data_IF_372270639582
#
_entry.id   IF_372270639582
#
_cell.length_a   1.000
_cell.length_b   1.000
_cell.length_c   1.000
_cell.angle_alpha   90.00
_cell.angle_beta   90.00
_cell.angle_gamma   90.00
#
_symmetry.space_group_name_H-M   'P 1'
#
loop_
_entity.id
_entity.type
_entity.pdbx_description
1 polymer ?
#
# COMPACT_ATOMS: atom_id res chain seq x y z
N UNK A 1 -13.81 -44.76 -47.25
CA UNK A 1 -14.73 -43.20 -47.24
C UNK A 1 -15.87 -42.94 -46.42
N UNK A 2 -16.13 -42.35 -45.67
CA UNK A 2 -15.78 -41.06 -44.43
C UNK A 2 -15.97 -40.74 -43.31
N UNK A 3 -15.80 -41.08 -42.05
CA UNK A 3 -16.52 -40.67 -41.00
C UNK A 3 -16.58 -39.20 -40.61
N UNK A 4 -18.23 -39.06 -40.95
CA UNK A 4 -18.35 -37.00 -40.38
C UNK A 4 -18.50 -37.33 -38.88
N UNK A 5 -17.32 -36.68 -38.47
CA UNK A 5 -17.10 -36.46 -37.35
C UNK A 5 -18.04 -34.90 -36.91
N UNK A 6 -19.39 -35.08 -36.40
CA UNK A 6 -19.89 -33.64 -35.93
C UNK A 6 -18.76 -33.36 -35.18
N UNK A 7 -18.45 -31.99 -35.04
CA UNK A 7 -17.95 -30.88 -33.88
C UNK A 7 -19.24 -30.44 -33.64
N UNK A 8 -18.83 -30.78 -31.90
CA UNK A 8 -20.06 -30.12 -31.40
C UNK A 8 -19.26 -29.19 -30.73
N UNK A 9 -19.81 -27.68 -31.63
CA UNK A 9 -19.16 -26.77 -31.40
C UNK A 9 -20.22 -26.27 -29.57
N UNK A 10 -19.05 -26.52 -28.51
CA UNK A 10 -18.75 -26.06 -27.27
C UNK A 10 -19.38 -24.41 -27.34
N UNK A 11 -20.54 -24.28 -26.47
CA UNK A 11 -20.57 -22.51 -26.87
C UNK A 11 -19.37 -21.80 -25.91
N UNK A 12 -18.85 -20.88 -26.39
CA UNK A 12 -17.57 -19.91 -25.44
C UNK A 12 -18.64 -19.34 -24.75
N UNK A 13 -18.88 -20.11 -23.10
CA UNK A 13 -19.68 -18.89 -22.25
C UNK A 13 -18.66 -17.46 -22.07
N UNK A 14 -18.94 -16.57 -22.53
CA UNK A 14 -18.80 -15.34 -22.21
C UNK A 14 -19.30 -14.98 -21.06
N UNK A 15 -19.04 -15.46 -20.02
CA UNK A 15 -19.99 -15.07 -18.52
C UNK A 15 -19.12 -14.08 -18.50
N UNK A 16 -19.57 -12.69 -18.92
CA UNK A 16 -19.38 -11.35 -18.70
C UNK A 16 -20.49 -11.30 -17.39
N UNK A 17 -19.53 -11.64 -16.11
CA UNK A 17 -20.52 -11.50 -15.10
C UNK A 17 -20.61 -10.32 -14.41
N UNK A 18 -21.28 -9.60 -14.43
CA UNK A 18 -22.31 -8.47 -14.31
C UNK A 18 -22.32 -7.94 -13.05
N UNK A 19 -20.92 -8.49 -11.83
CA UNK A 19 -21.31 -8.28 -10.62
C UNK A 19 -21.35 -6.46 -10.12
N UNK A 20 -22.59 -6.14 -9.64
CA UNK A 20 -22.78 -5.14 -9.13
C UNK A 20 -23.20 -4.73 -7.80
N UNK A 21 -22.08 -4.48 -6.70
CA UNK A 21 -22.10 -4.01 -5.90
C UNK A 21 -22.70 -2.16 -6.42
N UNK A 22 -23.56 -1.51 -5.64
CA UNK A 22 -23.75 -0.25 -6.44
C UNK A 22 -22.71 0.63 -6.22
N UNK A 23 -22.40 1.72 -6.67
CA UNK A 23 -21.52 2.79 -6.52
C UNK A 23 -21.57 3.00 -5.71
N UNK A 24 -22.76 3.68 -5.28
CA UNK A 24 -22.87 4.22 -3.91
C UNK A 24 -22.66 3.46 -2.47
N UNK A 25 -23.25 2.46 -2.72
CA UNK A 25 -22.93 1.50 -1.47
C UNK A 25 -20.98 1.33 -1.24
N UNK A 26 -20.51 0.78 -2.38
CA UNK A 26 -19.30 0.51 -2.72
C UNK A 26 -18.31 1.69 -1.68
N UNK A 27 -18.60 2.71 -2.39
CA UNK A 27 -17.94 4.13 -1.72
C UNK A 27 -18.19 4.50 -0.58
N UNK A 28 -19.60 4.51 -0.23
CA UNK A 28 -19.94 4.84 0.85
C UNK A 28 -19.22 3.88 1.97
N UNK A 29 -19.49 2.48 1.66
CA UNK A 29 -18.39 1.67 2.55
C UNK A 29 -16.75 2.04 2.64
N UNK A 30 -16.67 2.20 1.82
CA UNK A 30 -14.81 2.38 1.71
C UNK A 30 -14.71 4.17 2.57
N UNK A 31 -16.04 5.09 2.13
CA UNK A 31 -15.43 6.40 3.21
C UNK A 31 -15.50 6.25 4.72
N UNK A 32 -16.92 5.00 4.99
CA UNK A 32 -16.77 4.41 6.37
C UNK A 32 -16.09 4.35 6.87
N UNK A 33 -15.35 2.77 6.53
CA UNK A 33 -14.19 2.46 6.88
C UNK A 33 -12.71 3.52 6.93
N UNK A 34 -12.84 4.00 6.11
CA UNK A 34 -11.85 5.62 6.30
C UNK A 34 -12.31 6.21 7.79
N UNK A 35 -13.41 6.25 7.52
CA UNK A 35 -13.89 6.94 9.03
C UNK A 35 -13.13 6.62 10.27
N UNK A 36 -14.06 5.12 10.21
CA UNK A 36 -13.64 4.27 11.61
C UNK A 36 -12.18 4.41 12.04
N UNK A 37 -11.27 4.11 10.44
CA UNK A 37 -9.84 4.19 11.03
C UNK A 37 -9.31 5.43 11.75
N UNK A 38 -9.33 6.23 10.60
CA UNK A 38 -8.76 7.77 11.43
C UNK A 38 -9.33 7.58 12.86
N UNK A 39 -10.82 7.86 13.28
CA UNK A 39 -11.68 8.09 14.23
C UNK A 39 -10.49 7.27 15.50
N UNK A 40 -10.44 5.92 14.72
CA UNK A 40 -9.76 4.74 16.27
C UNK A 40 -8.97 5.41 16.59
N UNK A 41 -7.91 6.00 15.91
CA UNK A 41 -6.58 6.81 16.66
C UNK A 41 -6.76 7.75 17.88
N UNK A 42 -8.20 8.24 18.10
CA UNK A 42 -8.64 9.71 19.03
C UNK A 42 -9.67 9.15 19.99
N UNK A 43 -10.34 7.91 20.02
CA UNK A 43 -10.79 7.18 20.76
C UNK A 43 -10.39 7.44 22.12
N UNK A 44 -8.93 7.11 22.49
CA UNK A 44 -8.47 7.48 23.99
C UNK A 44 -8.53 9.15 23.88
N UNK A 45 -8.73 9.53 25.18
CA UNK A 45 -8.11 10.98 25.58
C UNK A 45 -6.98 10.81 26.01
N UNK A 46 -5.56 10.83 24.84
CA UNK A 46 -4.48 10.91 25.29
C UNK A 46 -3.70 12.48 25.45
N UNK A 47 -3.20 12.57 26.93
CA UNK A 47 -2.36 13.46 27.65
C UNK A 47 -1.18 13.59 27.43
N UNK A 48 -0.60 12.72 26.71
CA UNK A 48 0.17 12.67 25.88
C UNK A 48 0.69 12.80 24.39
N UNK A 49 1.74 13.25 23.70
CA UNK A 49 1.87 13.36 22.49
C UNK A 49 1.72 11.64 22.15
N UNK A 50 1.75 11.63 20.42
CA UNK A 50 1.74 10.83 19.65
C UNK A 50 2.76 9.65 19.89
N UNK A 51 3.82 9.98 20.14
CA UNK A 51 5.10 8.97 20.26
C UNK A 51 5.59 8.56 21.36
N UNK A 52 4.56 8.87 22.50
CA UNK A 52 4.38 8.41 24.05
C UNK A 52 3.99 6.66 24.25
N UNK A 53 5.22 5.91 24.92
CA UNK A 53 4.52 5.00 24.83
C UNK A 53 3.25 4.42 25.24
N UNK A 54 2.32 4.86 26.34
CA UNK A 54 0.78 4.37 26.21
C UNK A 54 0.32 5.05 25.26
N UNK A 55 0.39 6.10 24.49
CA UNK A 55 -0.13 6.65 23.34
C UNK A 55 -0.05 5.72 22.34
N UNK A 56 0.61 5.40 21.95
CA UNK A 56 1.21 4.40 20.88
C UNK A 56 0.72 2.87 21.35
N UNK A 57 0.44 1.97 22.24
CA UNK A 57 0.17 1.08 22.44
C UNK A 57 -1.48 1.28 22.65
N UNK A 58 -2.28 2.16 22.90
CA UNK A 58 -3.60 2.53 22.80
C UNK A 58 -3.93 2.66 20.88
N UNK A 59 -3.58 3.23 20.52
CA UNK A 59 -3.75 2.79 19.08
C UNK A 59 -3.53 1.74 18.35
N UNK A 60 -2.29 0.97 18.87
CA UNK A 60 -2.30 -0.16 18.34
C UNK A 60 -3.45 -1.07 18.51
N UNK A 61 -3.98 -0.96 19.73
CA UNK A 61 -5.23 -1.71 20.72
C UNK A 61 -6.32 -1.36 19.30
N UNK A 62 -6.51 -0.25 18.91
CA UNK A 62 -7.57 0.64 18.42
C UNK A 62 -7.94 0.06 17.01
N UNK A 63 -6.73 0.37 16.38
CA UNK A 63 -6.35 -0.23 14.99
C UNK A 63 -6.13 -1.84 14.81
N UNK A 64 -5.73 -2.33 15.90
CA UNK A 64 -6.37 -3.84 15.51
C UNK A 64 -7.29 -4.24 15.78
N UNK A 65 -8.49 -3.49 16.58
CA UNK A 65 -9.55 -3.38 16.51
C UNK A 65 -10.41 -3.38 15.20
N UNK A 66 -9.93 -1.89 14.51
CA UNK A 66 -10.00 -1.63 13.04
C UNK A 66 -10.12 -2.81 12.00
N UNK A 67 -8.55 -3.52 12.16
CA UNK A 67 -8.54 -4.39 11.53
C UNK A 67 -9.54 -6.01 11.78
N UNK A 68 -9.96 -5.95 12.38
CA UNK A 68 -11.14 -7.00 12.91
C UNK A 68 -12.75 -6.67 12.35
N UNK A 69 -12.61 -5.22 12.36
CA UNK A 69 -14.01 -4.39 11.88
C UNK A 69 -14.17 -4.36 10.39
N UNK A 70 -13.17 -3.88 9.52
CA UNK A 70 -13.09 -3.81 8.15
C UNK A 70 -13.33 -4.70 7.34
N UNK A 71 -12.94 -6.22 7.98
CA UNK A 71 -12.98 -7.49 6.69
C UNK A 71 -14.73 -7.88 7.10
N UNK A 72 -15.17 -7.49 7.99
CA UNK A 72 -16.96 -7.86 7.95
C UNK A 72 -17.67 -7.24 6.91
N UNK A 73 -17.30 -6.01 6.15
CA UNK A 73 -17.53 -5.38 5.04
C UNK A 73 -17.00 -5.77 4.03
N UNK A 74 -16.07 -6.69 3.73
CA UNK A 74 -15.74 -7.43 2.65
C UNK A 74 -16.58 -8.90 3.00
N UNK A 75 -16.74 -9.18 3.71
CA UNK A 75 -17.62 -10.14 4.40
C UNK A 75 -19.50 -10.34 4.13
N UNK A 76 -19.77 -9.06 4.49
CA UNK A 76 -21.03 -9.15 3.71
C UNK A 76 -21.59 -7.67 2.38
N UNK A 77 -20.46 -7.43 1.49
CA UNK A 77 -20.68 -6.58 1.23
C UNK A 77 -20.01 -7.49 -0.28
N UNK A 78 -19.39 -8.42 -0.56
CA UNK A 78 -18.86 -8.80 -1.68
C UNK A 78 -19.86 -9.74 -2.20
N UNK A 79 -19.81 -10.03 -3.51
CA UNK A 79 -21.19 -10.59 -4.39
C UNK A 79 -21.14 -12.19 -4.00
N UNK A 80 -22.39 -12.77 -3.82
CA UNK A 80 -21.94 -14.21 -4.02
C UNK A 80 -21.50 -15.13 -4.76
N UNK A 81 -21.55 -14.24 -6.34
CA UNK A 81 -21.16 -14.97 -7.36
C UNK A 81 -19.50 -14.91 -7.13
N UNK A 82 -19.03 -13.72 -6.53
CA UNK A 82 -17.57 -13.81 -6.26
C UNK A 82 -16.89 -14.37 -5.49
N UNK A 83 -18.13 -14.96 -4.16
CA UNK A 83 -17.63 -16.07 -3.03
C UNK A 83 -17.94 -17.89 -3.76
N UNK A 84 -18.61 -17.89 -4.56
CA UNK A 84 -18.51 -19.09 -5.37
C UNK A 84 -17.35 -19.13 -6.35
N UNK A 85 -16.64 -18.29 -7.04
CA UNK A 85 -15.13 -18.21 -7.19
C UNK A 85 -13.64 -18.41 -6.38
N UNK A 86 -13.95 -17.47 -5.17
CA UNK A 86 -12.46 -16.64 -4.27
C UNK A 86 -13.46 -17.15 -3.25
N UNK A 87 -12.79 -17.43 -2.25
CA UNK A 87 -12.47 -17.30 -1.00
C UNK A 87 -12.21 -15.98 0.14
N UNK A 88 -12.68 -15.32 0.82
CA UNK A 88 -12.91 -14.00 1.70
C UNK A 88 -11.08 -13.83 1.98
N UNK A 89 -10.03 -14.47 2.12
CA UNK A 89 -9.35 -14.75 2.01
C UNK A 89 -8.52 -14.30 0.82
N UNK A 90 -8.74 -14.71 -0.45
CA UNK A 90 -7.99 -14.68 -1.83
C UNK A 90 -8.59 -13.19 -1.81
N UNK A 91 -10.14 -12.86 -1.61
CA UNK A 91 -10.40 -11.76 -2.36
C UNK A 91 -9.71 -10.64 -1.47
N UNK A 92 -9.19 -10.48 -0.12
CA UNK A 92 -8.16 -9.73 0.25
C UNK A 92 -6.95 -10.09 0.42
N UNK A 93 -6.29 -11.01 -1.21
CA UNK A 93 -5.15 -10.89 -1.13
C UNK A 93 -4.24 -11.55 -0.06
N UNK A 94 -4.65 -12.10 0.48
CA UNK A 94 -4.25 -13.53 1.42
C UNK A 94 -3.88 -15.19 0.47
N UNK A 95 -2.89 -15.36 -0.10
CA UNK A 95 -2.49 -16.42 -0.95
C UNK A 95 -1.56 -16.85 -0.71
N UNK A 96 -0.84 -18.35 -1.10
CA UNK A 96 -0.09 -18.86 -0.90
C UNK A 96 0.92 -19.11 -2.38
N UNK A 97 0.43 -19.32 -3.92
CA UNK A 97 0.27 -19.44 -4.94
C UNK A 97 1.07 -18.14 -5.43
N UNK A 98 2.44 -18.00 -5.88
CA UNK A 98 2.67 -16.75 -6.03
C UNK A 98 2.79 -16.02 -4.91
N UNK A 99 3.05 -16.27 -3.87
CA UNK A 99 3.63 -15.51 -2.79
C UNK A 99 5.39 -14.87 -2.56
N UNK A 100 6.11 -16.26 -3.14
CA UNK A 100 7.39 -15.80 -2.95
C UNK A 100 7.31 -14.45 -3.93
N UNK A 101 6.84 -14.78 -5.39
CA UNK A 101 7.09 -13.03 -6.32
C UNK A 101 6.19 -12.38 -5.85
N UNK A 102 5.60 -12.31 -4.78
CA UNK A 102 4.85 -10.72 -4.59
C UNK A 102 5.58 -10.20 -3.52
N UNK A 103 6.40 -10.80 -2.67
CA UNK A 103 7.16 -10.73 -1.83
C UNK A 103 8.23 -10.29 -2.39
N UNK A 104 9.06 -10.66 -2.99
CA UNK A 104 10.65 -9.75 -3.37
C UNK A 104 10.85 -9.20 -4.93
N UNK A 105 9.71 -9.73 -5.55
CA UNK A 105 9.71 -8.82 -6.83
C UNK A 105 9.32 -7.45 -7.22
N UNK A 106 8.02 -6.93 -6.36
CA UNK A 106 8.18 -5.28 -5.97
C UNK A 106 8.66 -4.99 -5.60
N UNK A 107 9.08 -5.33 -3.83
CA UNK A 107 10.21 -5.20 -3.31
C UNK A 107 11.45 -4.42 -4.12
N UNK A 108 12.01 -5.16 -5.28
CA UNK A 108 13.08 -5.13 -5.79
C UNK A 108 12.96 -3.96 -7.41
N UNK A 109 11.78 -4.03 -7.70
CA UNK A 109 11.20 -2.57 -8.47
C UNK A 109 11.44 -1.01 -7.52
N UNK A 110 10.53 -1.72 -6.00
CA UNK A 110 10.67 -0.41 -5.73
C UNK A 110 11.99 -0.14 -5.39
N UNK A 111 13.31 -1.01 -4.93
CA UNK A 111 14.91 -0.75 -4.29
C UNK A 111 15.10 0.24 -5.65
N UNK A 112 14.69 -0.15 -7.21
CA UNK A 112 15.25 0.54 -8.22
C UNK A 112 14.60 1.56 -8.30
N UNK A 113 13.44 2.09 -7.80
CA UNK A 113 12.83 3.65 -7.50
C UNK A 113 13.90 4.13 -6.77
N UNK A 114 13.83 3.28 -5.53
CA UNK A 114 14.85 3.95 -4.37
C UNK A 114 16.44 3.86 -4.47
N UNK A 115 17.00 4.05 -6.09
CA UNK A 115 18.26 3.38 -5.93
C UNK A 115 18.92 4.90 -5.86
N UNK A 116 18.31 6.04 -5.98
CA UNK A 116 19.09 7.23 -5.10
C UNK A 116 19.44 7.56 -3.69
N UNK A 117 18.41 7.51 -3.20
CA UNK A 117 18.61 7.56 -1.79
C UNK A 117 19.37 6.13 -1.15
N UNK A 118 19.65 5.09 -1.67
CA UNK A 118 20.07 3.98 -1.47
C UNK A 118 21.38 4.02 -1.79
N UNK A 119 21.43 4.78 -2.82
CA UNK A 119 23.56 4.79 -3.43
C UNK A 119 24.24 5.84 -1.96
N UNK A 120 23.08 6.97 -1.71
CA UNK A 120 23.40 8.12 -0.35
C UNK A 120 23.86 7.26 0.78
N UNK A 121 22.94 6.24 1.30
CA UNK A 121 22.97 5.96 2.41
C UNK A 121 24.20 4.59 2.34
N UNK A 122 24.58 4.03 1.44
CA UNK A 122 25.56 3.38 1.06
C UNK A 122 26.80 3.84 0.96
N UNK A 123 27.08 5.30 0.49
CA UNK A 123 27.77 5.93 0.39
C UNK A 123 29.20 6.37 1.58
N UNK A 124 27.30 6.52 2.72
CA UNK A 124 27.46 6.97 4.39
C UNK A 124 27.90 6.08 5.16
N UNK A 125 27.62 4.69 4.66
CA UNK A 125 28.34 3.69 5.51
C UNK A 125 27.09 3.29 6.83
N UNK A 126 25.98 3.52 6.22
CA UNK A 126 24.77 3.23 7.03
C UNK A 126 24.53 1.38 6.87
N UNK A 127 25.17 0.61 6.05
CA UNK A 127 24.85 -0.93 5.66
C UNK A 127 25.72 -0.96 7.54
N UNK A 128 26.67 -0.46 7.72
CA UNK A 128 27.35 -1.34 8.77
C UNK A 128 26.43 -1.09 10.17
N UNK A 129 25.80 -0.01 10.28
CA UNK A 129 25.05 -0.49 11.40
C UNK A 129 23.57 -1.43 10.99
N UNK A 130 23.91 -1.84 9.73
CA UNK A 130 22.20 -3.27 9.75
C UNK A 130 23.31 -4.44 10.26
N UNK A 131 24.55 -4.56 10.00
CA UNK A 131 25.27 -5.09 10.34
C UNK A 131 25.27 -5.66 11.48
N UNK A 132 25.42 -5.01 12.69
CA UNK A 132 25.02 -4.84 14.22
C UNK A 132 24.14 -5.61 14.39
N UNK A 133 23.88 -6.76 15.14
CA UNK A 133 22.74 -7.48 15.57
C UNK A 133 22.08 -6.90 16.99
N UNK A 134 22.65 -5.94 17.51
CA UNK A 134 22.09 -4.97 18.56
C UNK A 134 21.62 -3.76 18.02
N UNK A 135 21.61 -3.34 16.87
CA UNK A 135 20.76 -2.42 16.02
C UNK A 135 19.05 -3.29 16.17
N UNK A 136 19.06 -3.82 15.58
CA UNK A 136 17.63 -5.21 15.48
C UNK A 136 17.17 -5.15 16.61
N UNK A 137 18.15 -5.75 17.99
CA UNK A 137 17.12 -5.77 19.03
C UNK A 137 16.81 -4.73 19.82
N UNK A 138 17.43 -3.68 19.72
CA UNK A 138 17.22 -2.31 19.86
C UNK A 138 15.82 -1.85 19.18
N UNK A 139 15.60 -2.19 17.81
CA UNK A 139 14.89 -1.78 17.12
C UNK A 139 13.24 -2.31 17.29
N UNK A 140 13.20 -3.54 17.59
CA UNK A 140 12.30 -4.63 17.84
C UNK A 140 11.25 -4.44 19.46
N UNK A 141 12.56 -3.66 20.10
CA UNK A 141 11.86 -3.08 21.29
C UNK A 141 11.42 -1.60 21.47
N UNK A 142 11.66 -0.68 20.13
CA UNK A 142 11.28 0.64 20.25
C UNK A 142 9.98 0.79 19.50
N UNK A 143 8.94 0.92 20.53
CA UNK A 143 7.76 1.22 19.92
C UNK A 143 7.17 2.34 18.66
N UNK A 144 8.37 3.22 18.79
CA UNK A 144 8.10 4.25 17.51
C UNK A 144 8.57 3.53 16.21
N UNK A 145 9.37 2.41 16.41
CA UNK A 145 9.96 1.83 15.33
C UNK A 145 8.92 0.56 15.05
N UNK A 146 8.83 0.23 15.76
CA UNK A 146 7.48 -0.99 15.21
C UNK A 146 6.43 -0.38 14.72
N UNK A 147 6.01 1.06 15.26
CA UNK A 147 5.10 1.72 14.55
C UNK A 147 5.46 1.96 12.73
N UNK A 148 6.18 2.98 13.13
CA UNK A 148 6.47 3.30 11.66
C UNK A 148 7.02 2.25 10.59
N UNK A 149 7.36 1.06 11.08
CA UNK A 149 7.96 -0.03 10.17
C UNK A 149 7.08 -1.41 9.94
N UNK A 150 6.20 -1.56 10.88
CA UNK A 150 5.57 -2.82 10.94
C UNK A 150 3.89 -2.63 11.21
N UNK A 151 3.46 -1.78 12.31
CA UNK A 151 2.04 -1.47 12.75
C UNK A 151 0.75 -0.84 12.18
N UNK A 152 2.06 0.65 11.44
CA UNK A 152 1.46 1.12 10.18
C UNK A 152 1.16 0.79 8.92
N UNK A 153 2.71 0.01 8.38
CA UNK A 153 2.15 -0.17 7.06
C UNK A 153 1.01 -1.63 6.92
N UNK A 154 1.34 -2.48 7.91
CA UNK A 154 0.46 -3.41 7.85
C UNK A 154 -1.32 -3.23 8.54
N UNK A 155 -1.40 -2.24 9.39
CA UNK A 155 -2.72 -1.71 9.21
C UNK A 155 -3.74 -0.74 8.49
N UNK A 156 -2.40 -0.21 7.64
CA UNK A 156 -3.08 0.92 6.40
C UNK A 156 -3.24 -0.04 5.39
N UNK A 157 -2.19 -0.76 4.88
CA UNK A 157 -2.49 -1.39 3.61
C UNK A 157 -3.59 -2.55 3.95
N UNK A 158 -3.46 -3.10 5.04
CA UNK A 158 -5.06 -3.97 5.11
C UNK A 158 -6.07 -3.85 5.38
N UNK A 159 -6.40 -2.18 5.70
CA UNK A 159 -7.57 -1.49 6.08
C UNK A 159 -8.03 -0.56 4.29
N UNK A 160 -7.11 -0.23 3.61
CA UNK A 160 -7.19 0.19 2.33
C UNK A 160 -7.24 -0.37 1.04
N UNK A 161 -5.95 -1.69 1.30
CA UNK A 161 -6.12 -2.43 0.43
C UNK A 161 -6.66 -3.69 0.45
N UNK A 162 -6.71 -4.57 0.90
CA UNK A 162 -7.23 -5.68 1.88
C UNK A 162 -8.75 -5.94 1.71
N UNK A 163 -9.07 -4.43 2.58
CA UNK A 163 -10.75 -4.54 3.03
C UNK A 163 -11.40 -3.51 1.71
N UNK A 164 -10.74 -2.45 1.06
CA UNK A 164 -11.77 -1.38 0.61
C UNK A 164 -11.93 -1.28 -0.67
N UNK A 165 -10.66 -2.25 -1.17
CA UNK A 165 -9.78 -2.33 -3.00
C UNK A 165 -11.04 -3.26 -3.58
N UNK A 166 -10.82 -4.17 -2.71
CA UNK A 166 -11.83 -5.22 -3.45
C UNK A 166 -13.32 -4.95 -3.33
N UNK A 167 -13.95 -4.05 -2.66
CA UNK A 167 -15.53 -3.99 -2.84
C UNK A 167 -15.56 -2.49 -4.00
N UNK A 168 -14.61 -1.42 -4.26
CA UNK A 168 -14.35 -0.85 -5.71
C UNK A 168 -14.50 -1.72 -6.82
N UNK A 169 -13.86 -2.60 -6.82
CA UNK A 169 -13.40 -3.75 -8.08
C UNK A 169 -14.45 -4.72 -7.76
N UNK A 170 -15.39 -4.33 -7.19
CA UNK A 170 -17.18 -4.68 -7.62
C UNK A 170 -17.67 -4.05 -8.65
N UNK A 171 -17.48 -3.32 -8.47
CA UNK A 171 -18.43 -2.00 -9.11
C UNK A 171 -17.53 -1.08 -10.14
N UNK A 172 -15.88 -1.06 -9.95
CA UNK A 172 -15.73 0.23 -10.85
C UNK A 172 -14.53 -1.31 -11.96
N UNK A 173 -13.78 0.01 -13.03
CA UNK A 173 -12.97 -0.58 -13.75
C UNK A 173 -11.65 -0.46 -12.66
N UNK A 174 -10.78 -1.27 -12.90
CA UNK A 174 -9.69 -1.23 -12.22
C UNK A 174 -8.83 -0.16 -11.63
N UNK A 175 -9.00 0.65 -12.58
CA UNK A 175 -8.28 1.95 -13.48
C UNK A 175 -8.57 3.11 -12.30
N UNK A 176 -10.16 2.84 -12.46
CA UNK A 176 -10.71 3.84 -10.75
C UNK A 176 -10.95 3.56 -9.74
N UNK A 177 -11.21 2.41 -9.34
CA UNK A 177 -10.47 1.62 -7.86
C UNK A 177 -9.30 1.97 -7.59
N UNK A 178 -8.50 1.83 -8.41
CA UNK A 178 -6.88 2.93 -8.16
C UNK A 178 -6.89 3.71 -7.93
N UNK A 179 -7.70 4.92 -8.35
CA UNK A 179 -7.82 6.34 -8.01
C UNK A 179 -8.96 6.92 -6.33
N UNK A 180 -9.92 5.97 -6.18
CA UNK A 180 -10.33 6.50 -5.66
C UNK A 180 -10.32 6.00 -3.84
N UNK A 181 -9.41 4.72 -3.56
CA UNK A 181 -9.34 3.91 -2.58
C UNK A 181 -7.85 5.07 -2.16
N UNK A 182 -6.92 5.36 -2.90
CA UNK A 182 -5.72 6.21 -2.64
C UNK A 182 -6.05 7.68 -2.48
N UNK A 183 -7.05 8.20 -2.57
CA UNK A 183 -7.52 9.65 -2.43
C UNK A 183 -8.10 9.47 -1.10
N UNK A 184 -9.22 8.24 -0.56
CA UNK A 184 -9.41 8.39 0.87
C UNK A 184 -8.34 8.20 1.85
N UNK A 185 -7.05 7.29 1.14
CA UNK A 185 -5.93 6.85 2.27
C UNK A 185 -5.32 8.20 2.19
N UNK A 186 -5.20 8.79 1.18
CA UNK A 186 -4.46 10.41 1.42
C UNK A 186 -5.27 11.32 2.51
N UNK A 187 -6.49 11.31 2.27
CA UNK A 187 -7.40 12.20 2.86
C UNK A 187 -7.40 12.22 4.19
N UNK A 188 -7.13 10.63 4.51
CA UNK A 188 -7.18 10.17 6.24
C UNK A 188 -5.71 10.27 6.77
N UNK A 189 -4.88 11.29 5.97
CA UNK A 189 -3.69 11.57 6.58
C UNK A 189 -3.53 13.24 6.68
N UNK A 190 -4.54 14.28 6.57
CA UNK A 190 -4.93 15.12 7.03
C UNK A 190 -5.01 15.54 8.19
N UNK A 191 -5.58 14.06 8.83
CA UNK A 191 -6.17 14.20 10.82
C UNK A 191 -4.63 14.79 11.45
N UNK A 192 -3.61 14.80 10.58
CA UNK A 192 -2.17 15.21 11.24
C UNK A 192 -2.21 16.88 11.36
N UNK A 193 -3.28 17.71 10.72
CA UNK A 193 -3.37 19.31 10.49
C UNK A 193 -3.56 19.48 12.15
N UNK A 194 -4.79 18.72 12.77
CA UNK A 194 -5.09 19.07 14.49
C UNK A 194 -3.87 18.92 15.25
N UNK A 195 -2.98 18.04 15.20
CA UNK A 195 -1.75 17.72 15.61
C UNK A 195 -0.97 18.55 15.63
N UNK A 196 -0.29 19.44 14.58
CA UNK A 196 0.30 20.05 14.06
C UNK A 196 0.26 21.72 14.62
N UNK A 197 -1.09 21.57 14.59
CA UNK A 197 -1.40 23.08 15.18
C UNK A 197 -1.46 23.10 16.45
N UNK A 198 -2.16 21.97 17.42
CA UNK A 198 -1.79 22.26 18.77
C UNK A 198 -0.49 22.23 19.01
N UNK A 199 0.87 21.49 18.72
CA UNK A 199 2.04 21.75 18.55
C UNK A 199 2.46 23.08 18.03
N UNK A 200 1.55 24.21 18.15
CA UNK A 200 2.38 25.90 17.53
C UNK A 200 2.61 26.13 16.70
N UNK A 201 2.90 25.39 15.47
CA UNK A 201 3.65 25.42 13.94
C UNK A 201 2.66 26.82 13.43
N UNK A 202 3.10 27.84 12.80
CA UNK A 202 2.43 28.26 12.03
C UNK A 202 1.17 28.08 11.15
N UNK A 203 0.14 28.39 10.78
CA UNK A 203 -0.87 27.63 10.10
C UNK A 203 -0.72 27.51 8.39
N UNK A 204 0.25 28.66 8.26
CA UNK A 204 0.86 28.24 6.74
C UNK A 204 1.62 26.98 6.38
N UNK A 205 2.64 26.76 7.07
CA UNK A 205 3.45 25.77 7.78
C UNK A 205 3.00 24.59 7.98
N UNK A 206 1.63 24.22 8.30
CA UNK A 206 1.07 23.04 8.79
C UNK A 206 0.25 22.91 7.37
N UNK A 207 -0.30 23.60 6.42
CA UNK A 207 -0.83 23.61 5.66
C UNK A 207 -0.46 23.30 4.52
N UNK A 208 0.80 23.87 4.02
CA UNK A 208 2.30 23.24 3.45
C UNK A 208 2.30 21.85 3.49
N UNK A 209 2.57 21.25 4.48
CA UNK A 209 3.50 20.17 5.11
C UNK A 209 1.94 19.17 5.08
N UNK A 210 0.70 19.65 5.12
CA UNK A 210 -0.21 18.83 5.23
C UNK A 210 -0.79 18.11 3.93
N UNK A 211 -1.27 19.28 2.73
CA UNK A 211 -1.22 19.52 1.46
C UNK A 211 0.11 18.37 1.04
N UNK A 212 1.13 19.07 1.02
CA UNK A 212 2.26 17.53 0.70
C UNK A 212 2.32 16.43 0.76
N UNK A 213 1.84 15.91 2.14
CA UNK A 213 1.39 14.57 2.59
C UNK A 213 0.62 14.14 1.75
N UNK A 214 -0.77 14.55 2.00
CA UNK A 214 -1.62 14.40 1.03
C UNK A 214 -1.49 14.08 -0.39
N UNK A 215 -1.18 14.26 -1.10
CA UNK A 215 -0.96 14.19 -2.65
C UNK A 215 0.04 12.98 -2.75
N UNK A 216 1.42 13.21 -1.98
CA UNK A 216 1.98 12.34 -2.18
C UNK A 216 2.05 10.76 -1.67
N UNK A 217 0.55 10.75 -0.17
CA UNK A 217 0.10 9.68 -0.27
C UNK A 217 -0.47 8.87 -0.55
N UNK A 218 -1.13 9.99 -1.63
CA UNK A 218 -2.05 9.24 -2.33
C UNK A 218 -0.91 9.27 -3.73
N UNK A 219 -0.56 9.69 -4.10
CA UNK A 219 0.45 8.84 -5.28
C UNK A 219 1.14 7.68 -5.07
N UNK A 220 1.84 7.27 -3.86
CA UNK A 220 2.44 6.26 -3.31
C UNK A 220 1.36 5.27 -2.95
N UNK A 221 -0.16 5.79 -3.04
CA UNK A 221 -1.28 4.82 -2.37
C UNK A 221 -1.92 4.55 -4.01
N UNK A 222 -1.60 4.81 -4.78
CA UNK A 222 -2.04 4.58 -6.32
C UNK A 222 -1.09 3.42 -6.58
N UNK A 223 0.33 3.73 -6.33
CA UNK A 223 1.32 2.56 -6.97
C UNK A 223 1.33 1.38 -5.71
N UNK A 224 0.84 1.49 -4.30
CA UNK A 224 0.35 0.51 -3.74
C UNK A 224 -0.72 -0.15 -4.28
N UNK A 225 -1.82 0.65 -4.84
CA UNK A 225 -2.78 -0.29 -5.23
C UNK A 225 -2.71 -0.88 -6.65
N UNK A 226 -2.30 -0.40 -6.96
CA UNK A 226 -1.65 -1.28 -8.31
C UNK A 226 -0.72 -2.70 -8.32
N UNK A 227 0.42 -2.31 -7.31
CA UNK A 227 0.73 -3.67 -6.63
C UNK A 227 -0.06 -4.82 -5.94
N UNK A 228 -1.08 -4.18 -5.69
CA UNK A 228 -2.17 -5.28 -4.98
C UNK A 228 -3.08 -6.02 -6.30
N UNK A 229 -3.21 -5.02 -6.62
CA UNK A 229 -4.34 -5.46 -7.97
C UNK A 229 -3.49 -6.55 -9.02
N UNK A 230 -2.50 -5.68 -9.05
CA UNK A 230 -1.99 -7.01 -10.51
C UNK A 230 -1.01 -8.09 -9.60
N UNK A 231 -0.60 -7.30 -8.50
CA UNK A 231 -0.04 -9.46 -7.73
C UNK A 231 -1.07 -9.95 -7.34
N UNK A 232 -2.31 -9.58 -6.92
CA UNK A 232 -3.37 -10.64 -6.50
C UNK A 232 -3.03 -10.73 -4.74
N UNK A 233 -2.22 -9.84 -4.39
CA UNK A 233 -1.72 -10.24 -3.02
C UNK A 233 -1.40 -9.03 -2.27
N UNK A 234 -1.73 -9.04 -0.97
CA UNK A 234 -1.32 -8.03 0.29
C UNK A 234 0.16 -8.13 0.38
N UNK A 235 0.58 -9.50 0.65
CA UNK A 235 2.00 -9.08 0.91
C UNK A 235 2.86 -7.91 0.01
N UNK A 236 2.31 -8.07 -1.43
CA UNK A 236 3.26 -6.99 -2.14
C UNK A 236 3.37 -5.69 -1.51
N UNK A 237 2.14 -4.91 -1.74
CA UNK A 237 1.64 -3.50 -0.69
C UNK A 237 2.37 -3.47 0.86
N UNK A 238 2.21 -4.16 1.07
CA UNK A 238 3.16 -4.38 3.00
C UNK A 238 4.09 -4.10 2.59
N UNK A 239 5.11 -4.79 2.28
CA UNK A 239 6.67 -4.83 2.38
C UNK A 239 6.79 -3.55 1.57
N UNK A 240 6.81 -3.45 0.58
CA UNK A 240 6.78 -1.86 -0.20
C UNK A 240 6.23 -0.55 0.64
N UNK A 241 5.55 -0.67 1.64
CA UNK A 241 5.04 0.45 2.19
C UNK A 241 6.28 0.59 3.46
N UNK A 242 6.60 -1.06 4.19
CA UNK A 242 7.22 -0.98 5.52
C UNK A 242 8.72 -0.54 4.42
N UNK A 243 9.23 -0.48 3.50
CA UNK A 243 10.53 -0.27 2.92
C UNK A 243 10.25 1.12 2.90
N UNK A 244 9.23 1.79 1.80
CA UNK A 244 9.54 3.15 1.73
C UNK A 244 9.14 4.02 3.35
N UNK A 245 8.51 3.47 4.36
CA UNK A 245 8.64 4.39 5.75
C UNK A 245 10.05 3.76 5.65
N UNK A 246 11.17 3.18 5.91
CA UNK A 246 11.97 2.70 6.35
C UNK A 246 13.49 4.10 5.91
N UNK A 247 12.95 3.52 4.10
CA UNK A 247 13.71 5.00 3.40
C UNK A 247 13.38 6.39 3.54
N UNK A 248 11.96 6.65 4.04
CA UNK A 248 11.81 7.98 4.08
C UNK A 248 11.84 8.75 2.26
N UNK A 249 11.95 9.91 2.98
CA UNK A 249 11.96 10.79 1.74
C UNK A 249 13.00 11.24 0.95
N UNK A 250 13.53 11.17 0.00
CA UNK A 250 15.00 11.93 -0.59
C UNK A 250 15.42 12.48 0.25
N UNK A 251 16.33 13.09 0.89
CA UNK A 251 17.21 13.78 1.85
C UNK A 251 18.17 14.53 0.38
N UNK A 252 17.12 15.52 0.20
CA UNK A 252 17.97 16.60 -1.06
C UNK A 252 18.86 17.19 -0.25
N UNK A 253 19.12 17.67 0.83
CA UNK A 253 20.09 18.53 1.72
C UNK A 253 21.11 17.78 1.86
N UNK A 254 21.48 16.25 1.91
CA UNK A 254 22.16 15.45 1.87
C UNK A 254 22.73 15.34 0.51
N UNK A 255 22.28 15.39 -0.62
CA UNK A 255 22.53 15.23 -1.69
C UNK A 255 23.55 16.29 -1.89
N UNK A 256 23.04 17.65 -1.66
CA UNK A 256 23.51 19.25 -2.23
C UNK A 256 24.86 19.36 -1.43
N UNK A 257 24.78 18.69 -0.28
CA UNK A 257 26.26 18.79 0.56
C UNK A 257 27.70 17.81 -0.06
N UNK A 258 27.41 17.29 -0.97
CA UNK A 258 27.96 16.23 -1.45
C UNK A 258 29.18 17.05 -2.46
N UNK A 259 30.40 16.33 -2.72
CA UNK A 259 31.51 17.12 -3.63
C UNK A 259 30.86 16.86 -5.18
N UNK A 260 31.10 18.04 -5.76
CA UNK A 260 30.18 17.82 -6.99
C UNK A 260 30.53 16.35 -7.67
N UNK A 261 31.62 15.76 -7.74
CA UNK A 261 31.05 14.34 -7.97
C UNK A 261 30.51 13.34 -8.10
N UNK A 262 30.21 13.41 -6.22
CA UNK A 262 29.30 12.29 -5.66
C UNK A 262 28.34 12.90 -5.82
N UNK A 263 27.82 14.29 -5.89
CA UNK A 263 26.49 14.86 -5.89
C UNK A 263 25.89 14.30 -7.16
N UNK A 264 26.78 14.46 -8.53
CA UNK A 264 26.36 14.34 -10.09
C UNK A 264 25.80 12.68 -10.21
N UNK A 265 26.97 12.19 -9.26
CA UNK A 265 26.61 10.62 -9.57
C UNK A 265 25.56 10.31 -9.06
N UNK A 266 25.20 10.59 -7.70
CA UNK A 266 23.95 10.92 -6.45
C UNK A 266 22.55 10.78 -8.01
N UNK A 267 22.63 12.56 -8.49
CA UNK A 267 21.70 12.41 -9.16
C UNK A 267 21.13 11.70 -9.99
N UNK A 268 22.20 11.38 -11.22
CA UNK A 268 22.72 10.06 -11.60
C UNK A 268 21.56 9.02 -11.26
N UNK A 269 22.13 8.25 -10.07
CA UNK A 269 21.00 7.56 -9.66
C UNK A 269 19.63 7.55 -9.26
N UNK A 270 19.25 8.64 -9.04
CA UNK A 270 17.75 9.15 -8.36
C UNK A 270 16.95 9.23 -9.94
N UNK A 271 17.69 9.26 -11.00
CA UNK A 271 17.26 10.02 -12.12
C UNK A 271 16.77 8.02 -13.24
N UNK A 272 18.30 7.84 -12.89
CA UNK A 272 18.37 6.15 -13.40
C UNK A 272 17.22 5.13 -12.97
N UNK A 273 16.89 5.39 -11.43
CA UNK A 273 15.93 4.70 -10.58
C UNK A 273 14.71 4.90 -10.46
N UNK A 274 14.28 6.30 -11.09
CA UNK A 274 13.28 6.46 -11.47
C UNK A 274 12.58 6.06 -13.19
N UNK A 275 13.73 6.32 -13.92
CA UNK A 275 13.17 6.37 -15.17
C UNK A 275 13.12 4.14 -15.73
N UNK A 276 14.09 3.86 -14.55
CA UNK A 276 14.36 2.23 -14.59
C UNK A 276 12.71 1.95 -14.00
N UNK A 277 12.29 2.25 -12.97
CA UNK A 277 11.02 1.95 -12.05
C UNK A 277 9.77 2.07 -13.32
N UNK A 278 9.93 3.21 -14.12
CA UNK A 278 9.08 3.37 -15.25
C UNK A 278 8.80 2.72 -15.80
N UNK A 279 10.06 2.12 -16.78
CA UNK A 279 9.87 1.14 -17.66
C UNK A 279 9.78 -0.62 -17.14
N UNK A 280 10.41 -0.87 -15.88
CA UNK A 280 10.06 -1.90 -14.85
C UNK A 280 8.85 -1.93 -14.93
N UNK A 281 8.11 -0.96 -14.72
CA UNK A 281 6.83 -1.49 -13.65
C UNK A 281 5.97 -2.15 -14.95
N UNK A 282 5.15 -1.70 -15.57
CA UNK A 282 4.76 -2.58 -16.37
C UNK A 282 4.74 -4.46 -16.77
N UNK A 283 6.26 -4.52 -17.05
CA UNK A 283 6.71 -6.05 -16.82
C UNK A 283 6.82 -6.59 -15.95
N UNK A 284 7.41 -5.71 -14.45
CA UNK A 284 7.67 -6.47 -13.19
C UNK A 284 6.53 -6.70 -12.71
N UNK A 285 5.56 -6.43 -12.84
CA UNK A 285 3.91 -6.16 -12.67
C UNK A 285 2.82 -7.08 -13.60
N UNK A 286 3.51 -8.06 -13.93
CA UNK A 286 2.61 -9.37 -14.99
C UNK A 286 1.73 -9.67 -13.93
N UNK A 287 0.54 -10.47 -13.93
CA UNK A 287 -0.16 -10.75 -13.26
C UNK A 287 0.22 -12.29 -13.13
N UNK A 288 0.63 -12.37 -14.28
CA UNK A 288 0.85 -14.32 -14.63
C UNK A 288 2.02 -14.90 -13.64
N UNK A 289 3.25 -13.73 -13.49
CA UNK A 289 4.35 -14.15 -12.41
C UNK A 289 3.79 -13.99 -11.32
N UNK A 290 3.00 -13.57 -10.81
CA UNK A 290 2.04 -14.28 -9.38
C UNK A 290 1.02 -14.90 -9.22
N UNK A 291 0.54 -15.86 -10.42
CA UNK A 291 -0.55 -16.67 -10.69
C UNK A 291 -1.92 -16.14 -10.51
N UNK A 292 -1.76 -14.56 -10.75
CA UNK A 292 -2.80 -13.71 -10.29
C UNK A 292 -4.48 -14.11 -11.37
N UNK A 293 -4.90 -14.46 -10.66
CA UNK A 293 -6.04 -15.60 -11.43
C UNK A 293 -7.34 -14.56 -10.98
N UNK A 294 -7.22 -13.75 -10.25
CA UNK A 294 -8.58 -13.16 -9.76
C UNK A 294 -9.14 -12.80 -10.80
N UNK A 295 -10.73 -12.31 -10.21
CA UNK A 295 -11.28 -11.48 -11.32
C UNK A 295 -11.16 -10.17 -12.14
N UNK A 296 -10.39 -9.17 -11.14
CA UNK A 296 -9.73 -8.32 -11.67
C UNK A 296 -8.65 -8.17 -12.63
N UNK A 297 -8.28 -9.08 -12.20
CA UNK A 297 -6.47 -9.47 -13.47
C UNK A 297 -6.82 -9.70 -14.38
N UNK A 298 -7.68 -9.79 -15.05
CA UNK A 298 -8.29 -10.21 -16.73
C UNK A 298 -8.18 -8.77 -17.35
N UNK A 299 -8.50 -7.71 -16.41
CA UNK A 299 -9.24 -6.54 -17.40
C UNK A 299 -7.71 -5.15 -17.60
N UNK A 300 -6.97 -5.48 -16.80
CA UNK A 300 -5.75 -4.64 -16.48
C UNK A 300 -4.55 -4.79 -17.65
#
# INVERSE_FOLDING_TARGET
MANEITTEQYPEATDTVTVYLSPFVSVGACFVISVIYVASLYVWNSKHDRDHPSTIKRRFFSVFVVMLVAPFFVLTLTSKDVFQRYTMWQIMGFRKEGLFTATFVPLLLTMVLFLGPLSVQLSNGIWRIYSEPMYWMNAVRNLVWLRNHLVAPLSEEFTFRACMLPLLLQTFRPSIAMLITPLLFGLAHLHHIKERLQNGRPLREVLIISFFQFFYTTIFGIYSAHLFVRSGHFVAPFVVHAFCNHMGFPDVQEVQSQPQRKKYLFIGFYVLGLVGWIVLLPTLTTPSWYTNNLFWAGEL
#
